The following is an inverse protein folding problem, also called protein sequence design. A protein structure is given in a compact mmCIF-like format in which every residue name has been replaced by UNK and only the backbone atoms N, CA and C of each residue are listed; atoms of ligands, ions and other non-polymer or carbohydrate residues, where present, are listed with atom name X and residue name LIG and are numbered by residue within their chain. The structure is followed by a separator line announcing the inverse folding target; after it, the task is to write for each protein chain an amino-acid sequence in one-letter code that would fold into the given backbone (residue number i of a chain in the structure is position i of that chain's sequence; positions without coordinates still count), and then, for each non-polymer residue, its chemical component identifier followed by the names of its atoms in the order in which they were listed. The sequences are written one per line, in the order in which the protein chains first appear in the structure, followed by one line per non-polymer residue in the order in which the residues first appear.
data_IF_593885717561
#
_entry.id   IF_593885717561
#
_cell.length_a   1.000
_cell.length_b   1.000
_cell.length_c   1.000
_cell.angle_alpha   90.00
_cell.angle_beta   90.00
_cell.angle_gamma   90.00
#
_symmetry.space_group_name_H-M   'P 1'
#
loop_
_entity.id
_entity.type
_entity.pdbx_description
1 polymer ?
#
# COMPACT_ATOMS: atom_id res chain seq x y z
N UNK A 1 1.77 0.02 9.28
CA UNK A 1 3.10 -0.14 10.06
C UNK A 1 3.80 -1.07 9.50
N UNK A 2 5.22 -0.71 9.68
CA UNK A 2 6.41 -1.12 9.52
C UNK A 2 7.13 -1.24 10.94
N UNK A 3 7.42 -2.10 11.31
CA UNK A 3 8.61 -2.76 12.61
C UNK A 3 9.52 -3.20 12.14
N UNK A 4 10.75 -2.77 12.82
CA UNK A 4 12.31 -3.15 12.72
C UNK A 4 12.59 -3.86 14.17
N UNK A 5 12.67 -4.97 13.86
CA UNK A 5 13.20 -6.16 15.07
C UNK A 5 14.63 -6.37 14.68
N UNK A 6 15.24 -5.67 16.63
CA UNK A 6 16.62 -5.80 17.01
C UNK A 6 16.51 -6.42 18.33
N UNK A 7 17.63 -7.53 18.07
CA UNK A 7 17.85 -7.94 18.92
C UNK A 7 18.54 -7.65 20.08
N UNK A 8 18.32 -7.01 20.99
CA UNK A 8 18.93 -6.27 22.10
C UNK A 8 19.67 -7.19 22.99
N UNK A 9 21.12 -7.83 23.18
CA UNK A 9 21.42 -8.66 23.95
C UNK A 9 22.99 -8.28 24.51
N UNK A 10 23.31 -6.72 24.64
CA UNK A 10 24.53 -6.47 25.02
C UNK A 10 26.01 -6.62 24.16
N UNK A 11 25.76 -7.27 22.86
CA UNK A 11 26.40 -7.26 22.03
C UNK A 11 25.02 -6.49 20.31
N UNK A 12 25.54 -5.85 19.52
CA UNK A 12 24.89 -5.52 18.45
C UNK A 12 24.53 -6.73 17.62
N UNK A 13 23.56 -7.60 17.62
CA UNK A 13 23.63 -8.81 17.04
C UNK A 13 23.36 -7.76 15.32
N UNK A 14 23.95 -8.29 13.92
CA UNK A 14 24.24 -7.17 13.06
C UNK A 14 23.46 -8.14 12.40
N UNK A 15 22.33 -8.97 12.90
CA UNK A 15 21.44 -9.93 11.90
C UNK A 15 19.94 -8.96 11.70
N UNK A 16 19.28 -8.57 11.14
CA UNK A 16 17.81 -7.50 11.09
C UNK A 16 17.04 -8.51 10.18
N UNK A 17 15.81 -8.33 10.43
CA UNK A 17 14.33 -8.84 9.37
C UNK A 17 13.47 -7.40 9.43
N UNK A 18 12.91 -7.10 8.24
CA UNK A 18 11.35 -6.65 8.13
C UNK A 18 10.23 -7.27 8.13
N UNK A 19 9.33 -6.92 8.79
CA UNK A 19 7.97 -6.81 8.85
C UNK A 19 6.90 -6.01 8.18
N UNK A 20 6.22 -5.13 8.03
CA UNK A 20 5.02 -4.72 7.17
C UNK A 20 4.06 -4.69 6.66
N UNK A 21 2.86 -4.31 7.35
CA UNK A 21 1.31 -4.48 6.60
C UNK A 21 0.86 -2.85 6.10
N UNK A 22 0.05 -3.73 4.42
CA UNK A 22 -0.42 -2.63 3.38
C UNK A 22 0.99 -1.87 3.30
N UNK A 23 0.98 -0.27 3.36
CA UNK A 23 2.32 0.47 2.93
C UNK A 23 3.65 -0.11 3.67
N UNK A 24 3.39 -0.46 4.70
CA UNK A 24 4.45 -1.07 5.69
C UNK A 24 4.62 -2.54 4.83
N UNK A 25 4.30 -3.04 4.23
CA UNK A 25 3.99 -4.14 3.23
C UNK A 25 4.88 -4.26 2.17
N UNK A 26 4.55 -3.12 1.41
CA UNK A 26 5.50 -2.38 0.20
C UNK A 26 6.87 -2.40 0.64
N UNK A 27 6.64 -1.29 1.82
CA UNK A 27 8.02 -0.54 2.66
C UNK A 27 9.40 -2.12 2.90
N UNK A 28 8.54 -3.06 3.27
CA UNK A 28 9.63 -3.85 4.09
C UNK A 28 10.05 -4.93 2.75
N UNK A 29 9.42 -4.89 1.19
CA UNK A 29 9.98 -5.64 -0.02
C UNK A 29 10.64 -4.69 -0.24
N UNK A 30 10.42 -3.53 -0.12
CA UNK A 30 11.64 -2.49 -0.63
C UNK A 30 12.64 -2.77 -0.39
N UNK A 31 12.86 -2.54 1.54
CA UNK A 31 14.00 -2.87 2.33
C UNK A 31 14.48 -4.30 1.66
N UNK A 32 13.83 -5.54 1.58
CA UNK A 32 14.28 -6.69 0.92
C UNK A 32 15.30 -6.41 -0.28
N UNK A 33 15.13 -5.36 -1.43
CA UNK A 33 15.55 -5.49 -2.53
C UNK A 33 16.83 -4.31 -2.68
N UNK A 34 16.92 -3.56 -1.27
CA UNK A 34 17.58 -2.53 -1.12
C UNK A 34 18.97 -2.90 0.30
N UNK A 35 18.58 -4.26 0.93
CA UNK A 35 19.21 -4.62 2.17
C UNK A 35 20.37 -4.22 1.96
N UNK A 36 21.15 -4.62 1.19
CA UNK A 36 22.75 -4.54 1.44
C UNK A 36 23.28 -2.97 0.93
N UNK A 37 22.65 -2.53 0.83
CA UNK A 37 23.26 -1.10 1.32
C UNK A 37 23.39 -0.43 2.93
N UNK A 38 23.02 -1.32 3.70
CA UNK A 38 22.90 -1.13 4.95
C UNK A 38 23.95 -1.68 5.71
N UNK A 39 24.43 -2.36 4.88
CA UNK A 39 26.08 -3.31 5.28
C UNK A 39 25.84 -3.76 6.95
N UNK A 40 24.59 -4.51 6.76
CA UNK A 40 23.77 -5.56 7.70
C UNK A 40 23.74 -7.09 7.45
N UNK A 41 23.70 -7.96 7.93
CA UNK A 41 23.37 -9.36 8.03
C UNK A 41 21.74 -9.70 7.85
N UNK A 42 21.12 -9.05 6.65
CA UNK A 42 19.89 -9.47 6.23
C UNK A 42 19.13 -10.64 6.21
N UNK A 43 18.37 -10.66 7.12
CA UNK A 43 17.43 -11.94 6.98
C UNK A 43 16.32 -12.66 5.95
N UNK A 44 15.76 -11.49 5.83
CA UNK A 44 14.39 -11.75 5.41
C UNK A 44 13.22 -10.68 5.67
N UNK A 45 12.23 -10.75 4.95
CA UNK A 45 11.12 -10.01 5.02
C UNK A 45 9.74 -10.80 5.09
N UNK A 46 8.78 -10.08 6.12
CA UNK A 46 7.25 -10.87 5.67
C UNK A 46 6.81 -9.40 5.41
N UNK A 47 5.32 -9.94 4.45
CA UNK A 47 4.94 -8.25 4.10
C UNK A 47 3.51 -9.48 3.69
N UNK A 48 2.26 -8.53 4.43
CA UNK A 48 1.48 -8.69 4.78
C UNK A 48 0.52 -7.25 4.31
N UNK A 49 -0.82 -8.41 2.69
CA UNK A 49 -1.02 -7.49 2.24
C UNK A 49 -0.03 -6.14 1.42
N UNK A 50 0.95 -6.50 1.02
CA UNK A 50 1.69 -5.05 0.29
C UNK A 50 1.30 -4.15 -0.83
N UNK A 51 1.11 -3.03 -0.29
CA UNK A 51 0.39 -1.88 -1.58
C UNK A 51 1.38 -2.15 -2.79
N UNK A 52 1.59 -2.82 -3.57
CA UNK A 52 2.24 -3.08 -4.78
C UNK A 52 1.09 -3.02 -5.68
N UNK A 53 2.12 -2.69 -7.31
CA UNK A 53 1.02 -2.33 -7.98
C UNK A 53 -0.39 -1.25 -8.02
N UNK A 54 -0.08 -0.09 -7.29
CA UNK A 54 -0.79 1.20 -7.14
C UNK A 54 -1.15 1.54 -8.09
N UNK A 55 -0.99 1.71 -9.39
CA UNK A 55 -1.86 1.88 -10.73
C UNK A 55 -3.54 0.82 -10.79
N UNK A 56 -3.36 -0.73 -10.51
CA UNK A 56 -4.05 -1.77 -10.59
C UNK A 56 -4.74 -1.66 -9.08
N UNK A 57 -4.42 -0.85 -7.97
CA UNK A 57 -4.91 -0.76 -6.63
C UNK A 57 -5.91 0.38 -7.02
N UNK A 58 -5.31 1.19 -7.37
CA UNK A 58 -6.50 2.12 -7.73
C UNK A 58 -7.36 2.48 -8.84
N UNK A 59 -6.92 1.74 -10.16
CA UNK A 59 -7.91 1.16 -11.05
C UNK A 59 -9.27 0.27 -10.65
N UNK A 60 -8.91 -0.79 -9.70
CA UNK A 60 -9.79 -1.98 -9.09
C UNK A 60 -10.56 -1.06 -7.95
N UNK A 61 -10.10 -0.44 -7.20
CA UNK A 61 -11.04 0.26 -5.89
C UNK A 61 -11.88 1.11 -6.70
N UNK A 62 -11.46 2.08 -7.58
CA UNK A 62 -12.78 2.76 -8.84
C UNK A 62 -13.61 1.79 -9.12
N UNK A 63 -13.43 1.16 -9.63
CA UNK A 63 -14.21 0.05 -10.05
C UNK A 63 -15.14 -0.65 -9.35
N UNK A 64 -15.30 -0.98 -8.57
CA UNK A 64 -15.02 -1.82 -6.96
C UNK A 64 -16.79 -1.36 -6.81
N UNK A 65 -16.64 0.22 -6.42
CA UNK A 65 -17.63 0.54 -5.90
C UNK A 65 -18.59 1.56 -7.24
N UNK A 66 -18.10 1.50 -8.56
CA UNK A 66 -18.63 2.55 -9.04
C UNK A 66 -20.14 2.58 -9.56
N UNK A 67 -20.75 0.98 -9.23
CA UNK A 67 -22.44 1.01 -9.59
C UNK A 67 -23.10 1.06 -8.22
N UNK A 68 -22.42 1.13 -7.13
CA UNK A 68 -22.71 0.88 -5.65
C UNK A 68 -23.10 2.35 -4.87
N UNK A 69 -24.67 1.98 -3.64
CA UNK A 69 -24.79 3.10 -3.18
C UNK A 69 -23.84 4.06 -2.66
N UNK A 70 -23.99 5.65 -2.48
CA UNK A 70 -23.07 6.42 -1.91
C UNK A 70 -22.69 6.24 -0.54
N UNK A 71 -23.32 5.51 -0.05
CA UNK A 71 -22.87 4.90 1.32
C UNK A 71 -21.34 3.92 1.51
N UNK A 72 -21.48 3.14 0.30
CA UNK A 72 -20.46 2.12 0.09
C UNK A 72 -19.41 2.79 -0.58
N UNK A 73 -19.93 3.99 -1.65
CA UNK A 73 -18.58 4.62 -2.50
C UNK A 73 -18.27 5.59 -1.70
N UNK A 74 -18.62 6.21 -0.48
CA UNK A 74 -17.85 7.34 -0.25
C UNK A 74 -16.51 6.76 0.89
N UNK A 75 -16.52 5.90 1.78
CA UNK A 75 -15.70 4.92 2.27
C UNK A 75 -14.42 4.12 1.60
N UNK A 76 -14.87 4.03 0.24
CA UNK A 76 -13.68 3.71 -0.75
C UNK A 76 -13.24 4.91 -1.34
N UNK A 77 -13.96 5.37 -2.34
CA UNK A 77 -13.27 6.52 -2.76
C UNK A 77 -12.81 7.83 -1.75
N UNK A 78 -13.24 8.03 -0.41
CA UNK A 78 -12.51 8.70 0.27
C UNK A 78 -11.58 7.88 0.71
N UNK A 79 -10.78 6.64 0.81
CA UNK A 79 -9.33 5.84 1.41
C UNK A 79 -8.64 6.35 0.10
N UNK A 80 -9.02 5.89 -1.27
CA UNK A 80 -8.37 5.84 -2.65
C UNK A 80 -7.57 7.71 -3.05
N UNK A 81 -8.59 8.34 -2.34
CA UNK A 81 -8.63 9.97 -2.92
C UNK A 81 -6.72 10.08 -1.34
N UNK A 82 -7.70 9.40 -0.55
CA UNK A 82 -6.54 9.76 0.46
C UNK A 82 -5.06 8.86 0.25
N UNK A 83 -4.77 8.46 0.09
CA UNK A 83 -3.41 7.68 -0.72
C UNK A 83 -2.90 8.18 -1.56
N UNK A 84 -3.88 8.35 -2.51
CA UNK A 84 -3.50 9.42 -4.11
C UNK A 84 -2.83 10.61 -3.27
N UNK A 85 -3.33 11.30 -2.33
CA UNK A 85 -3.15 12.58 -1.71
C UNK A 85 -1.53 12.74 -1.21
N UNK A 86 -1.55 11.78 -0.59
CA UNK A 86 -0.25 11.29 -0.06
C UNK A 86 0.92 10.73 -0.66
N UNK A 87 0.23 10.01 -1.68
CA UNK A 87 1.63 9.63 -2.98
C UNK A 87 1.84 10.97 -3.38
N UNK A 88 0.86 11.48 -3.68
CA UNK A 88 0.68 13.00 -4.74
C UNK A 88 1.88 14.48 -3.63
N UNK A 89 1.77 14.16 -1.96
CA UNK A 89 2.52 14.77 -0.99
C UNK A 89 4.35 14.47 -1.11
N UNK A 90 3.99 13.36 -1.33
CA UNK A 90 5.78 11.99 -1.78
C UNK A 90 6.22 12.40 -2.71
N UNK A 91 5.33 12.65 -3.92
CA UNK A 91 6.05 13.12 -5.33
C UNK A 91 6.44 14.58 -5.87
N UNK A 92 5.50 15.62 -4.96
CA UNK A 92 6.10 16.71 -4.33
C UNK A 92 7.27 16.79 -4.19
N UNK A 93 8.25 17.04 -3.38
CA UNK A 93 9.39 16.41 -2.28
C UNK A 93 10.59 16.93 -3.40
N UNK A 94 10.84 15.71 -4.44
CA UNK A 94 11.70 16.31 -5.51
C UNK A 94 11.13 17.14 -6.58
N UNK A 95 9.97 17.09 -6.85
CA UNK A 95 8.98 17.93 -7.81
C UNK A 95 8.29 19.10 -7.55
N UNK A 96 9.06 20.00 -6.82
CA UNK A 96 7.96 20.89 -5.96
C UNK A 96 7.01 21.71 -7.13
N UNK A 97 7.25 21.64 -8.34
CA UNK A 97 5.98 22.34 -9.81
C UNK A 97 5.11 21.22 -9.81
N UNK A 98 4.87 20.28 -9.07
CA UNK A 98 3.97 19.55 -9.14
C UNK A 98 2.96 19.87 -8.22
N UNK A 99 1.40 19.90 -8.80
CA UNK A 99 0.62 20.33 -7.99
C UNK A 99 -1.04 19.49 -7.74
N UNK A 100 -1.62 19.53 -6.55
CA UNK A 100 -2.62 19.05 -6.61
C UNK A 100 -3.58 18.66 -7.86
N UNK A 101 -4.06 20.11 -8.32
CA UNK A 101 -4.85 20.35 -9.16
C UNK A 101 -4.45 19.63 -10.53
N UNK A 102 -3.56 19.19 -10.30
CA UNK A 102 -2.96 18.18 -11.75
C UNK A 102 -3.38 17.04 -11.60
N UNK A 103 -3.50 16.39 -10.20
CA UNK A 103 -3.77 15.35 -10.03
C UNK A 103 -5.39 15.21 -9.25
N UNK A 104 -6.28 16.17 -9.45
CA UNK A 104 -7.38 16.02 -8.70
C UNK A 104 -8.07 17.35 -8.94
N UNK A 105 -9.63 17.58 -9.51
CA UNK A 105 -10.68 18.40 -9.63
C UNK A 105 -10.83 18.33 -8.29
N UNK A 106 -11.30 19.94 -8.04
CA UNK A 106 -12.27 20.82 -6.54
C UNK A 106 -13.58 20.40 -6.52
N UNK A 107 -13.58 19.51 -5.60
CA UNK A 107 -13.03 20.03 -4.07
C UNK A 107 -12.02 19.61 -3.56
N UNK A 108 -11.59 17.95 -3.88
CA UNK A 108 -10.53 17.44 -3.70
C UNK A 108 -9.14 17.47 -3.43
N UNK A 109 -8.93 18.31 -4.87
CA UNK A 109 -7.62 19.09 -4.81
C UNK A 109 -6.95 20.09 -3.42
N UNK A 110 -8.17 20.98 -3.25
CA UNK A 110 -8.39 21.74 -2.34
C UNK A 110 -7.99 21.31 -1.27
N UNK A 111 -8.47 20.28 -0.53
CA UNK A 111 -8.68 19.06 0.54
C UNK A 111 -7.39 18.39 0.72
N UNK A 112 -7.07 17.83 -0.84
CA UNK A 112 -5.79 17.69 -0.92
C UNK A 112 -4.28 18.46 -0.14
N UNK A 113 -4.40 20.04 -1.20
CA UNK A 113 -3.44 20.83 -0.52
C UNK A 113 -3.39 21.40 0.78
N UNK A 114 -4.60 21.24 1.92
CA UNK A 114 -4.84 21.50 3.25
C UNK A 114 -4.19 20.90 3.75
N UNK A 115 -4.53 19.79 3.68
CA UNK A 115 -4.14 18.14 4.64
C UNK A 115 -3.06 17.39 4.30
N UNK A 116 -2.89 17.16 3.15
CA UNK A 116 -1.93 15.86 2.92
C UNK A 116 -0.56 15.60 3.42
N UNK A 117 -0.12 17.00 3.37
CA UNK A 117 1.59 17.42 4.35
C UNK A 117 1.64 17.82 5.48
N UNK A 118 0.82 18.05 6.09
CA UNK A 118 0.33 18.09 7.46
C UNK A 118 -0.41 17.10 8.48
N UNK A 119 -1.43 16.67 8.12
CA UNK A 119 -2.65 15.78 8.85
C UNK A 119 -1.56 14.04 8.84
N UNK A 120 -2.54 13.34 9.26
CA UNK A 120 -2.57 12.00 9.74
C UNK A 120 -3.60 11.40 8.31
N UNK A 121 -3.31 10.31 7.92
CA UNK A 121 -3.93 9.49 6.95
C UNK A 121 -5.88 9.25 7.32
N UNK A 122 -5.87 9.34 8.72
CA UNK A 122 -7.52 8.98 9.37
C UNK A 122 -8.03 10.82 8.93
N UNK A 123 -7.44 12.01 9.28
CA UNK A 123 -8.01 13.24 9.48
C UNK A 123 -7.93 13.31 7.74
N UNK A 124 -7.22 12.95 6.96
CA UNK A 124 -7.18 13.52 5.87
C UNK A 124 -8.72 12.82 5.39
N UNK A 125 -8.77 11.47 5.19
CA UNK A 125 -9.75 10.47 5.07
C UNK A 125 -11.25 10.84 5.58
N UNK A 126 -11.26 11.49 6.38
CA UNK A 126 -12.26 11.97 7.40
C UNK A 126 -12.72 13.26 6.59
N UNK A 127 -11.45 14.08 6.25
CA UNK A 127 -12.15 15.48 5.66
C UNK A 127 -12.68 14.85 3.69
N UNK A 128 -11.76 14.04 3.16
CA UNK A 128 -12.77 13.38 1.70
C UNK A 128 -14.16 12.72 2.13
N UNK A 129 -14.20 12.12 3.19
CA UNK A 129 -15.51 11.37 3.79
C UNK A 129 -16.97 12.83 3.32
N UNK A 130 -16.26 13.46 4.73
CA UNK A 130 -17.03 14.60 5.23
C UNK A 130 -17.69 15.51 3.66
N UNK A 131 -16.32 15.36 2.88
CA UNK A 131 -17.20 16.61 1.74
C UNK A 131 -17.93 15.75 1.02
N UNK A 132 -17.21 14.72 0.35
CA UNK A 132 -18.13 13.93 -0.18
C UNK A 132 -19.42 13.62 0.17
N UNK A 133 -19.79 13.18 1.33
CA UNK A 133 -21.23 13.17 2.34
C UNK A 133 -21.87 14.75 1.95
N UNK A 134 -21.34 15.72 2.20
CA UNK A 134 -22.22 16.90 2.07
C UNK A 134 -22.57 17.06 0.82
N UNK A 135 -22.09 16.49 -0.38
CA UNK A 135 -22.52 16.80 -1.72
C UNK A 135 -23.12 15.65 -1.97
N UNK A 136 -23.16 14.89 -1.44
CA UNK A 136 -24.54 13.28 -1.60
C UNK A 136 -25.27 13.68 -0.88
N UNK A 137 -25.63 14.54 0.05
CA UNK A 137 -27.04 14.62 0.88
C UNK A 137 -27.45 15.66 0.27
N UNK A 138 -26.89 16.84 -0.77
CA UNK A 138 -27.52 17.75 -1.43
C UNK A 138 -28.04 17.06 -3.02
N UNK A 139 -27.78 16.01 -3.42
CA UNK A 139 -27.94 16.02 -4.90
C UNK A 139 -28.22 14.39 -5.14
N UNK A 140 -27.87 13.37 -3.55
CA UNK A 140 -28.50 12.21 -3.52
C UNK A 140 -27.30 11.26 -4.79
N UNK A 141 -26.13 11.96 -5.18
CA UNK A 141 -24.92 11.25 -5.98
C UNK A 141 -23.90 11.95 -5.42
N UNK A 142 -22.36 11.14 -5.97
CA UNK A 142 -21.16 11.58 -6.01
C UNK A 142 -20.88 12.28 -7.57
N UNK A 143 -21.90 12.18 -8.47
CA UNK A 143 -21.65 12.27 -10.16
C UNK A 143 -21.35 14.02 -10.07
N UNK A 144 -20.44 14.31 -10.52
CA UNK A 144 -20.50 16.14 -10.46
C UNK A 144 -19.41 16.55 -9.06
N UNK A 145 -19.13 15.53 -8.13
CA UNK A 145 -18.43 16.14 -7.03
C UNK A 145 -16.91 16.49 -7.03
N UNK A 146 -16.15 15.96 -8.33
CA UNK A 146 -14.55 16.22 -8.46
C UNK A 146 -13.61 16.03 -7.90
N UNK A 147 -13.26 14.69 -8.25
CA UNK A 147 -12.01 13.40 -7.79
C UNK A 147 -11.26 13.66 -8.32
N UNK A 148 -10.79 12.74 -8.29
CA UNK A 148 -9.57 12.47 -9.46
C UNK A 148 -9.47 12.74 -10.77
N UNK A 149 -8.50 13.60 -11.52
CA UNK A 149 -8.69 13.89 -12.86
C UNK A 149 -8.53 12.28 -13.95
N UNK A 150 -8.77 12.33 -15.18
CA UNK A 150 -9.26 11.25 -15.46
C UNK A 150 -8.29 10.61 -16.12
N UNK A 151 -7.11 11.39 -16.21
CA UNK A 151 -5.71 11.09 -16.94
C UNK A 151 -4.07 11.10 -16.03
N UNK A 152 -4.69 11.16 -14.38
CA UNK A 152 -3.84 11.69 -13.39
C UNK A 152 -2.33 10.20 -13.32
N UNK A 153 -3.11 9.21 -13.66
CA UNK A 153 -1.65 8.10 -13.77
C UNK A 153 -1.18 7.85 -15.02
N UNK A 154 -1.09 8.74 -15.85
CA UNK A 154 -0.45 9.21 -16.54
C UNK A 154 0.50 10.27 -16.91
N UNK A 155 0.43 11.14 -15.82
CA UNK A 155 1.25 12.42 -15.34
C UNK A 155 2.07 11.10 -15.11
N UNK A 156 3.58 11.97 -16.20
CA UNK A 156 4.93 11.37 -16.03
C UNK A 156 5.67 11.17 -14.81
N UNK A 157 5.30 11.91 -13.50
CA UNK A 157 5.91 11.82 -12.55
C UNK A 157 5.03 10.74 -11.82
N UNK A 158 3.85 10.20 -12.05
CA UNK A 158 2.97 9.79 -11.65
C UNK A 158 3.28 8.26 -11.83
N UNK A 159 3.44 8.04 -13.18
CA UNK A 159 3.46 7.02 -13.90
C UNK A 159 5.03 6.31 -13.50
N UNK A 160 5.93 7.40 -13.54
CA UNK A 160 6.98 6.43 -12.90
C UNK A 160 7.43 6.34 -12.03
N UNK A 161 6.32 6.63 -10.45
CA UNK A 161 6.52 5.84 -9.20
C UNK A 161 5.46 5.19 -9.63
N UNK A 162 4.15 4.85 -9.94
CA UNK A 162 3.65 3.86 -9.65
C UNK A 162 3.88 2.75 -10.33
N UNK A 163 4.81 2.89 -11.62
CA UNK A 163 5.55 1.53 -12.44
C UNK A 163 6.80 1.33 -12.34
N UNK A 164 7.53 1.70 -11.55
CA UNK A 164 8.74 1.64 -11.65
C UNK A 164 9.38 2.03 -10.28
N UNK A 165 9.09 3.12 -9.52
CA UNK A 165 10.49 4.02 -8.44
C UNK A 165 9.77 3.40 -7.19
N UNK A 166 8.17 3.50 -7.37
CA UNK A 166 7.33 2.78 -6.19
C UNK A 166 7.35 1.14 -6.21
N UNK A 167 7.80 0.20 -7.22
CA UNK A 167 7.28 -1.01 -7.43
C UNK A 167 8.64 -1.61 -6.77
N UNK A 168 8.64 -2.79 -5.58
CA UNK A 168 9.82 -3.36 -4.92
C UNK A 168 9.75 -4.83 -5.91
N UNK A 169 10.57 -5.57 -6.00
CA UNK A 169 11.34 -6.53 -6.10
C UNK A 169 11.44 -6.92 -7.76
N UNK A 170 12.08 -5.80 -7.90
CA UNK A 170 12.40 -5.28 -9.33
C UNK A 170 13.64 -6.07 -10.16
N UNK A 171 14.14 -7.17 -9.01
CA UNK A 171 15.14 -7.49 -9.74
C UNK A 171 15.20 -8.41 -8.63
N UNK A 172 15.80 -9.97 -8.72
CA UNK A 172 16.47 -10.80 -8.17
C UNK A 172 16.55 -10.81 -6.52
N UNK A 173 15.91 -11.32 -5.47
CA UNK A 173 16.28 -10.71 -4.03
C UNK A 173 16.40 -12.68 -3.88
N UNK A 174 17.55 -12.52 -2.90
CA UNK A 174 18.61 -13.64 -2.55
C UNK A 174 17.69 -14.39 -1.08
N UNK A 175 17.88 -13.23 -0.17
CA UNK A 175 17.18 -13.73 1.13
C UNK A 175 15.29 -13.95 1.36
N UNK A 176 15.12 -14.68 2.16
CA UNK A 176 14.13 -14.92 2.19
C UNK A 176 12.95 -14.12 2.36
N UNK A 177 11.31 -14.48 1.56
CA UNK A 177 10.66 -13.31 1.77
C UNK A 177 9.09 -14.31 1.83
N UNK A 178 8.28 -14.03 2.77
CA UNK A 178 6.92 -14.26 3.47
C UNK A 178 6.11 -12.99 2.78
N UNK A 179 5.34 -14.09 1.86
CA UNK A 179 3.65 -12.43 1.76
C UNK A 179 2.50 -13.37 2.04
N UNK A 180 1.96 -12.45 3.03
CA UNK A 180 0.30 -13.01 3.23
C UNK A 180 -0.46 -12.16 2.72
N UNK A 181 -1.58 -12.92 2.21
CA UNK A 181 -2.47 -12.10 1.78
C UNK A 181 -4.00 -12.49 1.61
N UNK A 182 -5.06 -11.82 2.09
CA UNK A 182 -6.37 -12.85 1.92
C UNK A 182 -7.10 -12.44 0.66
N UNK A 183 -8.15 -13.66 0.89
CA UNK A 183 -8.88 -13.33 -0.60
C UNK A 183 -10.10 -12.25 -0.37
N UNK A 184 -10.39 -11.69 0.59
CA UNK A 184 -11.35 -11.07 0.67
C UNK A 184 -10.94 -9.51 0.81
N UNK A 185 -9.81 -8.97 0.36
CA UNK A 185 -8.71 -7.63 0.98
C UNK A 185 -9.40 -7.05 -0.12
N UNK A 186 -10.03 -5.73 0.38
CA UNK A 186 -10.91 -4.79 -0.61
C UNK A 186 -10.13 -3.62 -0.60
N UNK A 187 -8.79 -3.75 0.24
CA UNK A 187 -7.89 -2.12 0.50
C UNK A 187 -6.96 -2.84 -0.73
N UNK A 188 -5.75 -3.61 -0.83
CA UNK A 188 -5.26 -4.10 -1.49
C UNK A 188 -5.64 -5.82 -2.09
N UNK A 189 -6.17 -5.44 -3.56
CA UNK A 189 -7.00 -6.94 -3.88
C UNK A 189 -5.55 -7.81 -3.90
N UNK A 190 -6.37 -8.89 -3.69
CA UNK A 190 -5.00 -10.20 -3.76
C UNK A 190 -4.71 -10.35 -5.45
N UNK A 191 -5.52 -9.72 -6.59
CA UNK A 191 -4.57 -9.79 -7.88
C UNK A 191 -3.20 -8.99 -7.88
N UNK A 192 -3.57 -8.01 -7.15
CA UNK A 192 -1.94 -6.78 -7.26
C UNK A 192 -1.23 -7.65 -6.58
N UNK A 193 -0.96 -8.38 -5.47
CA UNK A 193 -0.29 -8.97 -4.91
C UNK A 193 0.22 -10.79 -5.46
N UNK A 194 -0.77 -11.22 -6.75
CA UNK A 194 -0.84 -12.47 -7.30
C UNK A 194 0.45 -11.75 -8.98
N UNK A 195 0.17 -10.26 -8.89
CA UNK A 195 0.69 -9.97 -10.03
C UNK A 195 2.69 -9.58 -9.71
N UNK A 196 2.56 -8.85 -8.28
CA UNK A 196 3.65 -8.47 -7.43
C UNK A 196 4.41 -9.93 -7.34
N UNK A 197 4.09 -10.88 -6.86
CA UNK A 197 4.41 -12.72 -7.11
C UNK A 197 4.93 -13.09 -8.20
N UNK A 198 4.39 -13.37 -9.03
CA UNK A 198 4.29 -13.53 -10.19
C UNK A 198 5.67 -12.82 -11.10
N UNK A 199 5.58 -11.99 -11.10
CA UNK A 199 6.82 -10.36 -11.71
C UNK A 199 8.10 -10.86 -11.01
N UNK A 200 7.89 -11.62 -9.30
CA UNK A 200 9.15 -11.02 -8.58
C UNK A 200 9.83 -12.99 -8.72
N UNK A 201 9.05 -13.85 -8.84
CA UNK A 201 9.17 -14.93 -9.50
C UNK A 201 10.02 -15.24 -10.87
N UNK A 202 9.21 -14.72 -11.67
CA UNK A 202 10.39 -14.87 -12.80
C UNK A 202 11.38 -14.30 -13.28
N UNK A 203 11.40 -12.96 -11.94
CA UNK A 203 13.00 -12.64 -11.87
C UNK A 203 14.46 -13.82 -10.93
N UNK A 204 14.10 -14.88 -10.80
CA UNK A 204 14.03 -15.76 -9.87
C UNK A 204 13.95 -15.52 -8.05
N UNK A 205 13.35 -14.61 -7.86
CA UNK A 205 13.11 -14.44 -6.36
C UNK A 205 12.06 -15.39 -5.72
N UNK A 206 12.91 -15.96 -4.98
CA UNK A 206 11.95 -17.23 -4.01
C UNK A 206 10.59 -16.54 -3.35
N UNK A 207 9.35 -17.03 -3.15
CA UNK A 207 8.59 -16.22 -2.22
C UNK A 207 7.78 -17.04 -1.98
N UNK A 208 7.59 -17.02 -0.28
CA UNK A 208 6.86 -18.30 0.21
C UNK A 208 5.16 -17.54 0.20
N UNK A 209 4.52 -17.58 -0.18
CA UNK A 209 3.41 -17.12 -0.41
C UNK A 209 1.83 -17.37 0.42
N UNK A 210 1.59 -17.33 1.28
CA UNK A 210 0.75 -17.65 2.60
C UNK A 210 -0.54 -17.32 1.94
N UNK A 211 -1.92 -17.71 1.60
CA UNK A 211 -3.26 -17.20 1.94
C UNK A 211 -4.00 -18.35 2.46
N UNK A 212 -5.32 -17.67 2.35
CA UNK A 212 -6.24 -17.98 3.38
C UNK A 212 -7.10 -18.75 2.25
N UNK A 213 -6.67 -19.59 0.63
CA UNK A 213 -7.65 -20.23 -0.09
C UNK A 213 -8.16 -21.32 0.71
N UNK A 214 -6.98 -22.32 1.67
CA UNK A 214 -7.33 -23.30 2.45
C UNK A 214 -8.45 -22.97 3.61
N UNK A 215 -8.33 -21.64 4.09
CA UNK A 215 -9.56 -21.21 5.38
C UNK A 215 -10.63 -21.12 5.11
N UNK A 216 -11.19 -21.79 6.30
CA UNK A 216 -13.00 -21.28 6.50
C UNK A 216 -13.36 -20.03 6.67
N UNK A 217 -12.56 -19.10 7.38
CA UNK A 217 -12.42 -17.85 7.44
C UNK A 217 -11.76 -17.29 6.48
N UNK A 218 -12.17 -16.56 5.46
CA UNK A 218 -11.66 -15.59 4.69
C UNK A 218 -10.52 -14.19 5.30
N UNK A 219 -9.44 -13.83 5.02
CA UNK A 219 -8.64 -12.79 5.20
C UNK A 219 -9.34 -11.92 4.28
N UNK A 220 -9.76 -10.18 5.23
CA UNK A 220 -9.51 -9.26 4.82
C UNK A 220 -8.58 -8.51 4.71
N UNK A 221 -8.28 -7.25 4.09
CA UNK A 221 -6.96 -6.22 4.60
C UNK A 221 -6.24 -6.37 5.72
N UNK A 222 -6.98 -6.12 6.90
CA UNK A 222 -6.75 -6.48 8.72
C UNK A 222 -6.20 -7.73 9.31
N UNK A 223 -7.65 -8.64 8.97
CA UNK A 223 -7.72 -9.94 9.53
C UNK A 223 -6.18 -10.87 8.31
N UNK A 224 -6.01 -10.44 7.11
CA UNK A 224 -4.87 -11.03 6.87
C UNK A 224 -3.39 -10.71 7.85
N UNK A 225 -3.26 -9.65 8.48
CA UNK A 225 -2.41 -9.36 9.21
C UNK A 225 -2.55 -9.76 11.07
N UNK A 226 -3.99 -9.50 11.83
CA UNK A 226 -3.89 -9.74 13.14
C UNK A 226 -4.19 -11.41 13.08
N UNK A 227 -4.76 -11.89 12.34
CA UNK A 227 -5.61 -13.31 12.01
C UNK A 227 -3.55 -14.58 12.06
N UNK A 228 -2.39 -13.42 12.12
CA UNK A 228 -1.53 -14.39 11.43
C UNK A 228 -0.34 -13.74 12.15
N UNK A 229 -0.47 -12.97 13.11
CA UNK A 229 0.69 -12.46 13.93
C UNK A 229 1.30 -13.70 14.79
N UNK A 230 0.59 -14.73 15.40
CA UNK A 230 2.14 -15.65 15.84
C UNK A 230 2.76 -16.67 14.06
N UNK A 231 1.72 -16.75 13.29
CA UNK A 231 2.79 -16.66 12.40
C UNK A 231 3.90 -15.91 11.59
N UNK A 232 3.73 -14.77 11.68
CA UNK A 232 4.56 -14.01 11.57
C UNK A 232 5.79 -13.82 12.42
N UNK A 233 5.40 -13.95 13.75
CA UNK A 233 6.26 -14.26 14.31
C UNK A 233 7.57 -14.92 14.66
N UNK A 234 6.69 -16.47 13.83
CA UNK A 234 7.42 -17.46 13.89
C UNK A 234 8.55 -17.55 12.70
N UNK A 235 8.15 -16.87 11.14
CA UNK A 235 8.89 -16.77 10.49
C UNK A 235 9.81 -15.77 10.64
N UNK A 236 9.71 -14.34 11.31
CA UNK A 236 10.96 -13.96 11.54
C UNK A 236 11.73 -14.17 12.75
N UNK A 237 11.26 -15.19 13.23
CA UNK A 237 12.62 -16.49 14.60
C UNK A 237 13.06 -17.27 13.85
N UNK A 238 12.42 -17.47 12.47
CA UNK A 238 12.97 -18.99 11.73
C UNK A 238 14.32 -18.19 10.89
N UNK A 239 13.86 -16.84 10.19
CA UNK A 239 14.43 -16.07 9.85
C UNK A 239 16.41 -15.29 10.38
N UNK A 240 15.54 -14.97 11.58
CA UNK A 240 16.53 -14.57 12.38
C UNK A 240 17.57 -15.62 13.88
N UNK A 241 17.06 -16.69 13.69
CA UNK A 241 17.77 -17.57 13.56
C UNK A 241 18.97 -18.65 13.07
N UNK A 242 18.97 -18.34 11.69
CA UNK A 242 20.15 -18.16 10.65
C UNK A 242 21.37 -17.49 10.31
#
# INVERSE_FOLDING_TARGET
MSYLFLSCTEKVNNKWATVGHSQGGQAALGAAQYASRAKLDYKGTVAVAPASNLDLILTLGEASVANQPVTTQIPVYASLDTFTALITAGLRNPNPDFKYTQVFKDPTAQIAQTYAETECSGDIGNAFAGSMGLYAQSTGSLNGYGRTQDNFLNIPVVKNFTSKDGQPLTVKVTSPITIYQGSNDTTVPRIATNTLVGSAQQKGTAIQYITDDGNAVKWDHGTAYVLNIPNIVQDVGTMLSK
#
